data_IF_091844259794
#
_entry.id   IF_091844259794
#
_cell.length_a   1.000
_cell.length_b   1.000
_cell.length_c   1.000
_cell.angle_alpha   90.00
_cell.angle_beta   90.00
_cell.angle_gamma   90.00
#
_symmetry.space_group_name_H-M   'P 1'
#
loop_
_entity.id
_entity.type
_entity.pdbx_description
1 polymer ?
#
# COMPACT_ATOMS: atom_id res chain seq x y z
N UNK A 1 1.34 -14.22 0.47
CA UNK A 1 1.69 -14.80 1.68
C UNK A 1 1.10 -16.79 1.53
N UNK A 2 -0.37 -16.83 1.38
CA UNK A 2 -0.88 -18.08 1.46
C UNK A 2 0.12 -18.62 0.72
N UNK A 3 0.30 -18.82 -0.33
CA UNK A 3 1.64 -19.58 -0.86
C UNK A 3 2.78 -20.21 -0.50
N UNK A 4 3.18 -19.28 0.29
CA UNK A 4 4.60 -18.65 1.02
C UNK A 4 4.22 -20.15 2.46
N UNK A 5 3.03 -19.65 2.85
CA UNK A 5 2.43 -20.38 4.05
C UNK A 5 2.52 -21.82 3.64
N UNK A 6 1.86 -22.15 2.48
CA UNK A 6 1.61 -23.48 2.29
C UNK A 6 2.55 -24.22 1.69
N UNK A 7 4.01 -23.90 1.50
CA UNK A 7 5.35 -24.11 1.21
C UNK A 7 6.02 -24.58 2.46
N UNK A 8 6.04 -23.50 3.36
CA UNK A 8 6.30 -23.36 4.70
C UNK A 8 5.82 -25.11 6.19
N UNK A 9 4.17 -25.47 5.02
CA UNK A 9 4.00 -26.22 5.87
C UNK A 9 4.70 -27.46 5.64
N UNK A 10 4.82 -27.97 3.96
CA UNK A 10 5.70 -28.81 3.51
C UNK A 10 6.72 -28.82 3.60
N UNK A 11 7.35 -28.10 4.13
CA UNK A 11 9.15 -27.88 4.26
C UNK A 11 9.62 -27.96 5.78
N UNK A 12 8.24 -27.86 6.63
CA UNK A 12 8.44 -28.41 7.81
C UNK A 12 7.63 -29.21 8.71
N UNK A 13 7.21 -30.39 7.91
CA UNK A 13 5.49 -31.15 7.96
C UNK A 13 6.48 -31.97 9.61
N UNK A 14 7.89 -32.11 9.46
CA UNK A 14 8.70 -33.60 10.52
C UNK A 14 8.60 -32.29 11.90
N UNK A 15 8.51 -31.33 11.55
CA UNK A 15 8.99 -30.15 12.69
C UNK A 15 7.70 -30.44 13.76
N UNK A 16 7.57 -30.94 14.92
CA UNK A 16 6.92 -31.02 15.78
C UNK A 16 6.62 -30.01 16.62
N UNK A 17 7.84 -29.22 17.09
CA UNK A 17 8.00 -28.44 18.01
C UNK A 17 7.50 -26.86 17.82
N UNK A 18 6.52 -26.20 17.90
CA UNK A 18 6.04 -25.21 17.21
C UNK A 18 6.76 -24.07 17.51
N UNK A 19 7.47 -24.16 18.54
CA UNK A 19 9.07 -22.76 18.69
C UNK A 19 9.88 -22.96 17.84
N UNK A 20 10.46 -24.12 17.47
CA UNK A 20 11.19 -24.19 16.48
C UNK A 20 10.84 -23.97 15.35
N UNK A 21 9.20 -24.40 15.03
CA UNK A 21 8.61 -23.96 13.53
C UNK A 21 8.33 -22.90 12.88
N UNK A 22 8.18 -21.62 14.41
CA UNK A 22 8.14 -20.44 14.12
C UNK A 22 9.73 -19.48 14.02
N UNK A 23 10.79 -20.45 14.77
CA UNK A 23 11.68 -19.65 14.28
C UNK A 23 12.57 -20.00 13.08
N UNK A 24 12.07 -21.02 12.31
CA UNK A 24 12.61 -21.29 11.38
C UNK A 24 12.13 -21.07 9.98
N UNK A 25 10.24 -20.72 10.03
CA UNK A 25 9.60 -19.72 9.44
C UNK A 25 10.37 -18.56 9.23
N UNK A 26 10.22 -17.58 10.63
CA UNK A 26 11.06 -16.41 10.82
C UNK A 26 12.23 -16.23 9.74
N UNK A 27 13.25 -17.16 9.84
CA UNK A 27 14.52 -17.35 9.03
C UNK A 27 13.91 -17.31 7.22
N UNK A 28 13.01 -17.48 7.20
CA UNK A 28 12.65 -17.28 5.93
C UNK A 28 12.22 -16.25 5.12
N UNK A 29 11.60 -15.30 6.30
CA UNK A 29 11.13 -14.20 5.90
C UNK A 29 12.00 -13.10 5.46
N UNK A 30 12.09 -12.65 4.52
CA UNK A 30 12.92 -11.46 3.96
C UNK A 30 12.30 -10.17 3.64
N UNK A 31 12.94 -8.65 3.32
CA UNK A 31 12.45 -7.65 2.99
C UNK A 31 11.10 -7.24 3.99
N UNK A 32 9.73 -7.00 3.26
CA UNK A 32 8.84 -6.16 4.12
C UNK A 32 8.35 -6.96 4.85
N UNK A 33 8.13 -8.37 4.72
CA UNK A 33 7.99 -9.64 5.70
C UNK A 33 8.56 -9.96 6.86
N UNK A 34 10.05 -9.18 6.80
CA UNK A 34 10.62 -9.49 8.40
C UNK A 34 10.19 -8.16 9.24
N UNK A 35 10.04 -6.65 8.23
CA UNK A 35 9.27 -5.74 9.22
C UNK A 35 7.91 -5.85 9.62
N UNK A 36 7.39 -6.67 8.96
CA UNK A 36 5.59 -6.95 9.15
C UNK A 36 5.91 -8.27 10.76
N UNK A 37 7.11 -8.70 10.86
CA UNK A 37 7.31 -9.73 12.26
C UNK A 37 8.11 -9.19 13.56
N UNK A 38 8.36 -7.74 13.09
CA UNK A 38 9.70 -7.07 14.59
C UNK A 38 9.64 -7.48 15.70
N UNK A 39 7.67 -7.89 16.02
CA UNK A 39 7.75 -8.37 17.42
C UNK A 39 8.28 -9.52 17.56
N UNK A 40 8.13 -10.57 16.69
CA UNK A 40 8.36 -12.20 16.94
C UNK A 40 10.16 -12.09 16.49
N UNK A 41 10.93 -11.06 16.12
CA UNK A 41 12.20 -11.47 16.36
C UNK A 41 12.74 -10.65 17.63
N UNK A 42 12.17 -9.65 17.97
CA UNK A 42 12.52 -9.34 19.23
C UNK A 42 12.14 -10.09 20.50
N UNK A 43 11.24 -11.03 20.51
CA UNK A 43 10.70 -11.99 21.14
C UNK A 43 12.24 -13.02 20.92
N UNK A 44 12.35 -13.92 19.85
CA UNK A 44 13.70 -14.77 19.68
C UNK A 44 14.52 -14.25 20.27
N UNK A 45 15.27 -13.03 19.82
CA UNK A 45 16.25 -11.83 20.77
C UNK A 45 16.31 -12.33 22.06
N UNK A 46 15.11 -12.23 22.97
CA UNK A 46 15.21 -11.80 24.22
C UNK A 46 14.62 -13.45 24.75
N UNK A 47 14.92 -14.52 24.05
CA UNK A 47 14.53 -15.71 24.62
C UNK A 47 12.99 -15.91 25.10
N UNK A 48 12.27 -15.21 24.58
CA UNK A 48 10.79 -15.13 25.20
C UNK A 48 10.14 -16.49 24.28
N UNK A 49 9.01 -16.96 24.89
CA UNK A 49 7.44 -17.78 24.32
C UNK A 49 7.61 -16.84 23.23
N UNK A 50 7.14 -17.94 21.84
CA UNK A 50 7.07 -16.98 20.80
C UNK A 50 5.30 -17.68 20.43
N UNK A 51 4.92 -18.34 21.73
CA UNK A 51 3.13 -18.52 21.26
C UNK A 51 2.97 -19.89 20.56
N UNK A 52 1.92 -20.09 20.30
CA UNK A 52 1.60 -21.10 19.41
C UNK A 52 1.62 -21.05 17.83
N UNK A 53 1.91 -21.88 17.05
CA UNK A 53 1.61 -21.63 15.77
C UNK A 53 0.33 -21.12 14.64
N UNK A 54 -0.46 -21.25 15.24
CA UNK A 54 -1.81 -20.26 14.94
C UNK A 54 -1.97 -19.05 15.12
N UNK A 55 -0.95 -18.27 16.32
CA UNK A 55 -0.96 -17.15 16.48
C UNK A 55 0.10 -16.85 15.60
N UNK A 56 1.52 -16.81 15.51
CA UNK A 56 1.85 -17.09 14.30
C UNK A 56 1.12 -16.38 12.98
N UNK A 57 0.60 -17.43 12.60
CA UNK A 57 -0.11 -17.72 10.75
C UNK A 57 -0.83 -16.10 11.64
N UNK A 58 -1.63 -16.47 12.78
CA UNK A 58 -3.15 -14.64 12.27
C UNK A 58 -2.23 -13.68 12.05
N UNK A 59 -1.26 -13.41 13.21
CA UNK A 59 -0.60 -12.48 13.18
C UNK A 59 0.04 -11.92 11.48
N UNK A 60 0.73 -12.98 10.93
CA UNK A 60 1.58 -12.61 9.83
C UNK A 60 0.71 -12.36 8.57
N UNK A 61 -0.60 -12.89 8.46
CA UNK A 61 -1.80 -13.05 7.68
C UNK A 61 -2.35 -11.54 7.66
N UNK A 62 -2.51 -11.25 9.16
CA UNK A 62 -3.12 -9.94 9.68
C UNK A 62 -2.11 -8.91 8.85
N UNK A 63 -0.89 -9.05 9.44
CA UNK A 63 0.08 -7.48 9.15
C UNK A 63 0.48 -7.54 7.62
N UNK A 64 0.27 -8.76 6.48
CA UNK A 64 0.58 -8.51 5.11
C UNK A 64 -1.19 -7.96 4.85
N UNK A 65 -2.26 -8.79 5.21
CA UNK A 65 -3.23 -8.10 4.87
C UNK A 65 -3.63 -6.26 5.15
N UNK A 66 -2.87 -5.64 6.19
CA UNK A 66 -2.92 -4.15 6.85
C UNK A 66 -2.44 -3.58 6.30
N UNK A 67 -0.78 -3.72 6.48
CA UNK A 67 0.61 -3.38 5.79
C UNK A 67 0.67 -3.36 4.40
N UNK A 68 0.11 -4.14 3.66
CA UNK A 68 -0.19 -4.30 1.78
C UNK A 68 -1.13 -3.30 1.39
N UNK A 69 -1.84 -3.49 1.73
CA UNK A 69 -3.40 -2.90 0.95
C UNK A 69 -2.70 -1.12 1.25
N UNK A 70 -1.82 -0.32 2.02
CA UNK A 70 -1.77 0.88 1.15
C UNK A 70 -0.77 0.56 -0.08
N UNK A 71 0.38 -0.05 0.27
CA UNK A 71 1.41 -0.40 -1.04
C UNK A 71 0.35 -0.55 -2.37
N UNK A 72 -0.75 -2.15 -2.09
CA UNK A 72 -1.43 -1.70 -3.34
C UNK A 72 -1.75 -0.71 -3.93
N UNK A 73 -2.44 0.12 -2.88
CA UNK A 73 -3.11 1.12 -2.95
C UNK A 73 -2.61 2.25 -4.03
N UNK A 74 -1.16 2.39 -3.43
CA UNK A 74 -0.14 3.28 -3.71
C UNK A 74 0.12 2.65 -5.39
N UNK A 75 -0.02 1.50 -5.62
CA UNK A 75 0.63 1.12 -7.02
C UNK A 75 -0.53 0.81 -8.04
N UNK A 76 -1.56 0.85 -7.85
CA UNK A 76 -2.84 1.36 -8.59
C UNK A 76 -2.48 2.43 -8.82
N UNK A 77 -2.27 3.57 -7.93
CA UNK A 77 -2.22 4.77 -8.34
C UNK A 77 -1.59 5.14 -9.17
N UNK A 78 -0.18 4.99 -8.61
CA UNK A 78 1.37 4.55 -10.27
C UNK A 78 0.61 4.02 -11.24
N UNK A 79 0.08 2.97 -11.43
CA UNK A 79 -0.42 2.57 -12.51
C UNK A 79 -1.39 3.71 -13.53
N UNK A 80 -2.41 4.06 -12.60
CA UNK A 80 -3.22 5.50 -13.68
C UNK A 80 -3.02 6.29 -13.76
N UNK A 81 -1.63 6.82 -13.30
CA UNK A 81 -0.81 8.10 -13.62
C UNK A 81 -0.09 7.77 -15.01
N UNK A 82 0.18 6.59 -15.25
CA UNK A 82 1.35 6.19 -16.36
C UNK A 82 0.80 6.48 -17.81
N UNK A 83 -0.74 5.86 -17.94
CA UNK A 83 -1.28 6.21 -19.26
C UNK A 83 -1.83 7.26 -19.23
N UNK A 84 -1.98 8.04 -20.12
CA UNK A 84 -3.30 9.07 -20.21
C UNK A 84 -4.60 8.88 -20.60
N UNK A 85 -4.83 9.60 -20.21
CA UNK A 85 -6.86 9.32 -19.85
C UNK A 85 -7.24 10.24 -20.81
N UNK A 86 -8.22 9.68 -21.92
CA UNK A 86 -9.05 10.48 -22.88
C UNK A 86 -10.57 11.04 -21.81
N UNK A 87 -10.95 10.71 -20.83
CA UNK A 87 -11.80 10.73 -20.20
C UNK A 87 -11.54 11.54 -18.30
N UNK A 88 -11.47 12.09 -18.16
CA UNK A 88 -10.89 12.61 -17.09
C UNK A 88 -11.82 12.31 -15.41
N UNK A 89 -13.31 12.37 -15.66
CA UNK A 89 -14.77 11.91 -14.79
C UNK A 89 -14.15 10.58 -14.53
N UNK A 90 -13.69 10.27 -15.77
CA UNK A 90 -13.74 8.46 -15.63
C UNK A 90 -12.35 7.78 -14.98
N UNK A 91 -10.94 8.94 -15.17
CA UNK A 91 -9.81 8.79 -14.16
C UNK A 91 -10.22 9.16 -13.05
N UNK A 92 -11.08 9.97 -12.25
CA UNK A 92 -11.43 10.82 -11.31
C UNK A 92 -12.17 9.96 -9.97
N UNK A 93 -13.07 8.71 -11.07
CA UNK A 93 -13.91 8.04 -10.01
C UNK A 93 -12.97 6.88 -9.66
N UNK A 94 -11.65 6.10 -10.97
CA UNK A 94 -11.05 5.21 -10.11
C UNK A 94 -9.69 5.49 -9.56
N UNK A 95 -9.12 6.81 -9.75
CA UNK A 95 -8.30 7.45 -8.88
C UNK A 95 -9.09 7.41 -7.33
N UNK A 96 -10.22 8.15 -6.64
CA UNK A 96 -10.75 8.12 -5.28
C UNK A 96 -10.64 6.93 -4.85
N UNK A 97 -11.02 6.18 -5.44
CA UNK A 97 -10.87 4.15 -4.92
C UNK A 97 -9.81 4.16 -4.31
N UNK A 98 -8.44 4.63 -4.82
CA UNK A 98 -7.00 4.53 -4.57
C UNK A 98 -6.67 5.06 -3.85
N UNK A 99 -7.01 6.14 -4.30
CA UNK A 99 -5.96 8.00 -3.37
C UNK A 99 -5.83 7.73 -1.95
N UNK A 100 -7.43 7.65 -1.50
CA UNK A 100 -7.39 7.35 0.04
C UNK A 100 -7.15 6.56 0.92
N UNK A 101 -6.53 5.40 -0.02
CA UNK A 101 -5.69 3.86 0.14
C UNK A 101 -4.29 4.11 0.35
N UNK A 102 -3.59 4.43 -0.36
CA UNK A 102 -2.60 4.65 -0.71
C UNK A 102 -1.48 5.48 0.29
N UNK A 103 -1.70 6.06 1.27
CA UNK A 103 -0.87 6.58 2.10
C UNK A 103 -0.21 7.77 1.58
N UNK A 104 -0.90 8.25 0.53
CA UNK A 104 0.30 9.68 -0.02
C UNK A 104 -0.83 10.58 0.38
N UNK A 105 0.91 11.64 0.52
CA UNK A 105 -0.02 13.23 0.52
C UNK A 105 -0.88 13.39 -0.16
N UNK A 106 -1.61 14.60 0.27
CA UNK A 106 -2.33 15.31 -0.66
C UNK A 106 -1.36 15.94 -1.93
N UNK A 107 -0.08 16.53 -1.60
CA UNK A 107 0.68 16.92 -2.20
C UNK A 107 1.31 15.98 -3.37
N UNK A 108 1.57 14.56 -2.82
CA UNK A 108 2.00 13.91 -3.72
C UNK A 108 0.66 12.93 -4.66
N UNK A 109 -0.23 13.35 -4.00
CA UNK A 109 -1.69 13.12 -5.28
C UNK A 109 -1.76 14.16 -6.10
N UNK A 110 -2.05 15.28 -5.97
CA UNK A 110 -2.03 16.52 -6.72
C UNK A 110 -0.94 16.61 -7.56
N UNK A 111 0.24 16.22 -7.78
CA UNK A 111 1.20 16.14 -8.34
C UNK A 111 0.61 15.03 -9.15
N UNK A 112 0.78 13.78 -9.08
CA UNK A 112 -0.27 13.17 -9.87
C UNK A 112 -0.88 13.39 -10.60
N UNK A 113 -2.25 13.56 -9.97
CA UNK A 113 -3.06 14.44 -11.02
C UNK A 113 -2.56 15.51 -11.92
N UNK A 114 -1.74 16.30 -11.82
CA UNK A 114 -1.45 17.59 -12.49
C UNK A 114 -0.72 16.47 -14.10
N UNK A 115 0.11 15.42 -13.38
CA UNK A 115 0.75 14.72 -14.45
C UNK A 115 0.16 14.43 -15.96
N UNK A 116 -1.75 13.97 -15.03
CA UNK A 116 -2.72 13.83 -15.83
C UNK A 116 -3.47 14.67 -16.53
N UNK A 117 -3.76 15.34 -15.98
CA UNK A 117 -3.99 16.72 -16.56
C UNK A 117 -3.92 17.35 -17.76
N UNK A 118 -5.02 17.41 -19.09
CA UNK A 118 -4.63 17.86 -19.95
C UNK A 118 -4.05 19.40 -20.10
N UNK A 119 -3.52 19.70 -20.98
CA UNK A 119 -2.57 20.89 -21.09
C UNK A 119 -3.67 21.80 -20.96
N UNK A 120 -5.12 22.21 -22.09
CA UNK A 120 -6.02 23.04 -22.04
C UNK A 120 -6.32 23.28 -20.34
N UNK A 121 -6.43 22.25 -19.55
CA UNK A 121 -6.91 22.80 -18.37
C UNK A 121 -5.79 23.29 -17.58
N UNK A 122 -4.49 23.15 -17.41
CA UNK A 122 -3.32 23.27 -17.09
C UNK A 122 -3.11 25.15 -17.15
N UNK A 123 -3.42 25.41 -18.68
CA UNK A 123 -3.04 26.75 -18.48
C UNK A 123 -4.49 27.42 -18.28
N UNK A 124 -5.03 27.17 -18.09
CA UNK A 124 -6.43 27.78 -16.80
C UNK A 124 -5.73 27.90 -15.73
N UNK A 125 -5.25 27.14 -15.43
CA UNK A 125 -4.62 27.50 -13.29
C UNK A 125 -3.45 28.27 -13.84
N UNK A 126 -2.55 28.16 -14.62
CA UNK A 126 -1.72 29.46 -14.92
C UNK A 126 -2.28 30.74 -14.98
N UNK A 127 -3.11 31.24 -15.50
CA UNK A 127 -3.92 32.38 -15.18
C UNK A 127 -4.44 33.04 -13.92
N UNK A 128 -5.01 31.74 -12.72
CA UNK A 128 -5.24 32.35 -11.77
C UNK A 128 -3.81 32.12 -10.46
N UNK A 129 -4.51 33.16 -9.40
CA UNK A 129 -3.73 33.34 -8.45
C UNK A 129 -3.34 32.11 -7.59
N UNK A 130 -2.13 31.50 -7.68
CA UNK A 130 -1.91 29.96 -6.93
C UNK A 130 -2.12 29.65 -5.51
N UNK A 131 -2.36 31.12 -4.56
CA UNK A 131 -3.09 31.16 -3.29
C UNK A 131 -4.97 31.02 -3.77
N UNK A 132 -4.99 30.49 -4.59
CA UNK A 132 -6.34 30.25 -4.58
C UNK A 132 -6.43 28.60 -5.07
N UNK A 133 -5.31 27.84 -4.99
CA UNK A 133 -5.77 26.65 -5.38
C UNK A 133 -5.50 25.89 -4.47
N UNK A 134 -6.38 24.83 -4.87
CA UNK A 134 -7.14 23.81 -3.58
C UNK A 134 -5.67 22.98 -3.21
N UNK A 135 -5.73 22.66 -1.79
CA UNK A 135 -4.45 22.32 -1.44
C UNK A 135 -4.98 20.48 -0.59
N UNK A 136 -6.19 20.09 -0.74
CA UNK A 136 -6.65 18.98 -1.07
C UNK A 136 -6.62 18.62 -1.99
N UNK A 137 -6.39 17.07 -2.11
CA UNK A 137 -6.16 16.36 -3.36
C UNK A 137 -7.27 16.19 -4.17
N UNK A 138 -8.86 16.27 -2.97
CA UNK A 138 -10.20 16.04 -3.32
C UNK A 138 -10.80 16.97 -4.57
N UNK A 139 -10.59 18.09 -3.71
CA UNK A 139 -11.49 20.03 -3.84
C UNK A 139 -10.32 20.00 -5.45
N UNK A 140 -8.92 19.74 -5.29
CA UNK A 140 -8.53 20.02 -6.84
C UNK A 140 -8.75 19.11 -8.05
N UNK A 141 -9.05 18.24 -7.76
CA UNK A 141 -9.63 17.08 -8.59
C UNK A 141 -10.77 17.49 -9.23
N UNK A 142 -11.66 17.60 -8.35
CA UNK A 142 -13.02 18.39 -8.32
C UNK A 142 -13.23 19.63 -9.11
N UNK A 143 -12.23 20.56 -8.81
CA UNK A 143 -12.34 21.52 -9.41
C UNK A 143 -11.50 20.95 -11.06
N UNK A 144 -10.30 20.39 -11.24
CA UNK A 144 -10.08 19.88 -12.21
C UNK A 144 -11.20 19.61 -13.40
N UNK A 145 -12.25 19.34 -12.66
CA UNK A 145 -13.45 18.58 -13.55
C UNK A 145 -14.62 19.24 -13.71
N UNK A 146 -14.63 20.29 -13.03
CA UNK A 146 -15.26 21.54 -13.33
C UNK A 146 -15.05 22.11 -14.70
N UNK A 147 -13.43 22.61 -14.70
CA UNK A 147 -12.68 23.11 -16.20
C UNK A 147 -13.39 22.29 -17.14
N UNK A 148 -13.18 20.76 -17.23
CA UNK A 148 -13.25 20.19 -18.33
C UNK A 148 -13.82 20.59 -19.45
#
# INVERSE_FOLDING_TARGET
IKEWLEQVYLYLDDVTDEQLRIKLSLSYLEGDAHDYMDDYYVKVQATQPLGMWADFVSRLTTSYDTKDKPREAWLEVECLTKTPWMDMSKFAEKFKKWANKSALSDVDLIEKICHITPDKILQVHAGMDEKQWPTTWEAYLDWDLDIE
#
